data_IF_675170392313
#
_entry.id   IF_675170392313
#
_cell.length_a   1.000
_cell.length_b   1.000
_cell.length_c   1.000
_cell.angle_alpha   90.00
_cell.angle_beta   90.00
_cell.angle_gamma   90.00
#
_symmetry.space_group_name_H-M   'P 1'
#
loop_
_entity.id
_entity.type
_entity.pdbx_description
1 polymer ?
#
# COMPACT_ATOMS: atom_id res chain seq x y z
N UNK A 1 75.44 90.50 30.87
CA UNK A 1 73.90 90.13 30.71
C UNK A 1 73.40 91.48 30.25
N UNK A 2 72.63 91.92 29.64
CA UNK A 2 71.02 93.03 29.36
C UNK A 2 70.56 91.93 30.18
N UNK A 3 69.79 93.02 31.26
CA UNK A 3 68.85 92.56 31.87
C UNK A 3 67.37 92.11 31.72
N UNK A 4 67.24 91.21 30.27
CA UNK A 4 65.88 90.52 29.80
C UNK A 4 66.39 89.53 29.75
N UNK A 5 67.77 88.89 30.19
CA UNK A 5 67.44 86.83 29.92
C UNK A 5 67.63 87.11 28.43
N UNK A 6 67.82 87.22 27.07
CA UNK A 6 68.15 87.15 25.95
C UNK A 6 69.63 87.25 26.00
N UNK A 7 70.26 85.62 25.33
CA UNK A 7 71.07 85.07 24.63
C UNK A 7 71.11 86.05 23.07
N UNK A 8 71.90 87.37 23.14
CA UNK A 8 72.03 88.21 21.73
C UNK A 8 73.07 87.87 21.31
N UNK A 9 73.62 87.89 19.83
CA UNK A 9 74.53 87.26 19.97
C UNK A 9 74.99 88.99 18.62
N UNK A 10 76.05 89.33 19.33
CA UNK A 10 76.19 91.04 19.24
C UNK A 10 77.62 90.62 17.77
N UNK A 11 77.41 91.11 16.40
CA UNK A 11 78.09 91.15 15.82
C UNK A 11 78.98 92.48 15.69
N UNK A 12 80.18 92.84 16.07
CA UNK A 12 80.93 94.51 15.49
C UNK A 12 81.60 94.01 14.07
N UNK A 13 81.31 94.62 13.04
CA UNK A 13 81.91 94.90 11.97
C UNK A 13 83.20 95.84 12.68
N UNK A 14 84.34 95.54 12.23
CA UNK A 14 85.59 96.39 12.06
C UNK A 14 85.30 96.53 10.45
N UNK A 15 85.54 98.27 10.51
CA UNK A 15 85.58 98.87 9.30
C UNK A 15 86.33 98.77 8.05
N UNK A 16 87.42 97.57 7.89
CA UNK A 16 88.47 97.62 6.38
C UNK A 16 88.58 96.14 6.36
N UNK A 17 88.32 94.93 7.39
CA UNK A 17 88.74 93.57 7.39
C UNK A 17 87.99 92.52 6.51
N UNK A 18 88.09 91.35 5.49
CA UNK A 18 87.29 90.77 5.15
C UNK A 18 87.04 89.01 6.01
N UNK A 19 87.06 89.22 7.77
CA UNK A 19 87.07 88.74 8.31
C UNK A 19 86.14 89.23 9.61
N UNK A 20 84.72 88.51 9.97
CA UNK A 20 84.37 88.71 11.47
C UNK A 20 84.85 87.88 12.54
N UNK A 21 85.66 88.31 13.37
CA UNK A 21 85.63 87.77 14.69
C UNK A 21 84.81 87.50 15.77
N UNK A 22 83.93 86.20 15.49
CA UNK A 22 83.27 86.05 16.90
C UNK A 22 84.14 85.67 18.17
N UNK A 23 84.07 86.48 18.75
CA UNK A 23 84.42 86.44 20.47
C UNK A 23 83.22 85.75 20.98
N UNK A 24 83.31 83.78 21.23
CA UNK A 24 82.86 83.30 22.02
C UNK A 24 83.77 83.23 23.25
N UNK A 25 83.19 83.02 24.92
CA UNK A 25 84.15 83.61 25.81
C UNK A 25 84.99 82.26 26.00
N UNK A 26 85.35 82.03 27.44
CA UNK A 26 87.19 81.72 27.56
C UNK A 26 86.77 80.09 27.46
N UNK A 27 85.83 79.62 26.86
CA UNK A 27 86.04 77.95 26.82
C UNK A 27 86.24 77.34 25.39
N UNK A 28 87.47 77.31 25.19
CA UNK A 28 88.24 76.80 23.98
C UNK A 28 87.68 77.54 22.52
N UNK A 29 88.22 78.26 22.14
CA UNK A 29 88.50 78.59 20.31
C UNK A 29 88.77 77.62 19.98
N UNK A 30 88.32 76.33 19.15
CA UNK A 30 88.11 75.44 18.14
C UNK A 30 88.61 76.64 17.53
N UNK A 31 90.32 76.26 16.62
CA UNK A 31 90.55 77.34 15.37
C UNK A 31 89.71 76.45 14.21
N UNK A 32 89.16 77.40 13.51
CA UNK A 32 88.09 77.00 12.53
C UNK A 32 89.25 77.31 11.37
N UNK A 33 90.00 76.85 11.02
CA UNK A 33 91.17 77.80 9.79
C UNK A 33 90.12 77.35 8.69
N UNK A 34 90.06 77.95 8.27
CA UNK A 34 88.93 78.60 6.50
C UNK A 34 88.60 79.86 6.61
N UNK A 35 87.61 80.25 5.34
CA UNK A 35 87.17 80.97 5.07
C UNK A 35 85.50 80.85 6.03
N UNK A 36 84.43 82.20 6.06
CA UNK A 36 83.57 82.09 7.04
C UNK A 36 82.19 80.55 6.30
N UNK A 37 82.75 80.88 4.57
CA UNK A 37 82.20 79.51 3.77
C UNK A 37 82.46 78.16 4.36
N UNK A 38 83.54 78.30 4.30
CA UNK A 38 84.16 76.56 5.08
C UNK A 38 82.96 76.15 6.46
N UNK A 39 83.50 76.88 7.32
CA UNK A 39 82.51 76.68 8.39
C UNK A 39 81.22 76.44 8.23
N UNK A 40 80.30 77.12 7.31
CA UNK A 40 78.74 77.34 7.07
C UNK A 40 78.42 75.87 6.55
N UNK A 41 79.51 75.78 4.96
CA UNK A 41 79.17 74.19 4.73
C UNK A 41 79.32 72.95 5.94
N UNK A 42 80.46 73.05 6.99
CA UNK A 42 80.54 72.33 7.42
C UNK A 42 79.51 71.92 8.12
N UNK A 43 78.62 72.91 8.64
CA UNK A 43 76.99 73.29 9.39
C UNK A 43 76.04 72.51 8.86
N UNK A 44 76.11 72.62 7.46
CA UNK A 44 74.80 72.32 6.58
C UNK A 44 75.43 70.44 6.20
N UNK A 45 76.68 70.25 6.19
CA UNK A 45 76.67 68.91 6.54
C UNK A 45 76.38 68.51 7.57
N UNK A 46 76.76 68.77 8.84
CA UNK A 46 76.23 68.37 10.05
C UNK A 46 74.84 68.31 10.19
N UNK A 47 74.33 69.25 9.70
CA UNK A 47 72.53 69.80 9.77
C UNK A 47 72.08 68.17 8.73
N UNK A 48 72.60 68.38 7.59
CA UNK A 48 72.84 67.28 6.65
C UNK A 48 72.40 65.70 7.13
N UNK A 49 73.44 65.37 7.71
CA UNK A 49 73.73 63.84 8.67
C UNK A 49 73.33 63.88 9.62
N UNK A 50 72.65 64.78 10.36
CA UNK A 50 72.02 64.71 11.46
C UNK A 50 69.99 64.58 10.64
N UNK A 51 69.58 65.13 10.18
CA UNK A 51 68.41 64.75 9.26
C UNK A 51 68.73 63.05 8.50
N UNK A 52 69.43 63.22 8.43
CA UNK A 52 69.67 61.40 7.66
C UNK A 52 69.87 60.75 8.63
N UNK A 53 70.44 60.54 9.90
CA UNK A 53 70.81 60.14 10.93
C UNK A 53 68.76 60.02 11.85
N UNK A 54 68.33 60.89 11.66
CA UNK A 54 66.92 61.13 12.55
C UNK A 54 66.10 60.24 11.40
N UNK A 55 66.12 60.40 10.01
CA UNK A 55 65.21 59.65 9.15
C UNK A 55 65.73 58.28 9.16
N UNK A 56 66.88 57.66 9.45
CA UNK A 56 67.46 56.39 9.48
C UNK A 56 66.74 55.91 10.32
N UNK A 57 66.81 56.34 11.75
CA UNK A 57 66.21 55.87 13.21
C UNK A 57 65.04 55.72 13.03
N UNK A 58 63.94 56.68 12.53
CA UNK A 58 62.46 56.37 12.65
C UNK A 58 62.06 55.57 12.03
N UNK A 59 62.96 55.45 10.15
CA UNK A 59 62.67 54.16 9.47
C UNK A 59 62.55 52.93 9.99
N UNK A 60 63.93 52.64 11.11
CA UNK A 60 64.16 51.37 11.55
C UNK A 60 63.00 51.26 12.70
N UNK A 61 62.41 52.73 13.26
CA UNK A 61 61.59 52.02 14.41
C UNK A 61 60.31 51.71 13.89
N UNK A 62 59.99 52.71 12.59
CA UNK A 62 58.70 51.57 12.08
C UNK A 62 58.62 50.53 10.90
N UNK A 63 60.24 49.95 10.77
CA UNK A 63 60.62 48.43 10.41
C UNK A 63 60.21 47.66 12.03
N UNK A 64 60.66 48.12 12.98
CA UNK A 64 60.76 47.30 13.80
C UNK A 64 59.30 47.11 14.53
N UNK A 65 58.66 48.23 14.84
CA UNK A 65 57.12 48.10 14.59
C UNK A 65 56.07 47.24 13.16
N UNK A 66 56.32 46.99 12.16
CA UNK A 66 55.94 46.23 11.37
C UNK A 66 56.36 44.78 11.61
N UNK A 67 57.34 44.75 11.73
CA UNK A 67 57.93 43.08 11.94
C UNK A 67 57.00 42.79 13.25
N UNK A 68 57.14 43.42 14.10
CA UNK A 68 56.52 43.19 15.62
C UNK A 68 54.16 42.89 15.31
N UNK A 69 54.10 43.89 14.35
CA UNK A 69 53.11 43.20 13.69
C UNK A 69 52.17 42.13 13.06
N UNK A 70 53.32 42.10 12.02
CA UNK A 70 53.50 40.60 11.11
C UNK A 70 54.04 39.57 11.90
N UNK A 71 54.80 39.66 13.35
CA UNK A 71 54.63 38.33 14.10
C UNK A 71 53.71 37.99 14.99
N UNK A 72 52.70 38.99 15.00
CA UNK A 72 51.55 38.94 16.02
C UNK A 72 50.74 38.14 14.97
N UNK A 73 50.43 39.12 13.79
CA UNK A 73 49.94 38.22 12.49
C UNK A 73 49.78 36.95 12.25
N UNK A 74 51.40 36.35 12.60
CA UNK A 74 51.43 35.30 11.80
C UNK A 74 50.83 34.03 13.29
N UNK A 75 51.10 34.76 14.38
CA UNK A 75 50.81 33.81 15.61
C UNK A 75 49.17 33.75 15.74
N UNK A 76 48.38 35.15 15.13
CA UNK A 76 47.34 34.53 15.19
C UNK A 76 46.68 33.78 13.82
N UNK A 77 47.44 33.93 12.57
CA UNK A 77 47.16 32.81 11.59
C UNK A 77 47.13 31.25 12.44
N UNK A 78 48.17 31.13 12.96
CA UNK A 78 48.97 29.90 13.82
C UNK A 78 47.72 29.18 14.48
N UNK A 79 47.39 30.28 15.43
CA UNK A 79 45.92 29.74 16.00
C UNK A 79 44.21 29.35 15.25
N UNK A 80 44.24 29.98 14.39
CA UNK A 80 43.03 29.63 13.53
C UNK A 80 43.50 28.16 12.81
N UNK A 81 45.06 28.63 12.00
CA UNK A 81 45.21 27.25 11.89
C UNK A 81 45.01 26.19 12.90
N UNK A 82 45.22 25.66 14.36
CA UNK A 82 45.01 25.05 14.92
C UNK A 82 43.89 24.80 15.54
N UNK A 83 43.66 25.61 15.51
CA UNK A 83 41.57 26.00 15.64
C UNK A 83 41.00 25.16 14.54
N UNK A 84 40.91 25.55 13.00
CA UNK A 84 40.60 24.52 12.34
C UNK A 84 41.07 23.34 11.97
N UNK A 85 41.86 23.04 12.48
CA UNK A 85 42.23 21.86 12.43
C UNK A 85 41.35 21.00 13.68
N UNK A 86 41.21 21.12 14.21
CA UNK A 86 40.39 20.76 15.70
C UNK A 86 39.16 20.33 15.19
N UNK A 87 38.13 21.59 14.52
CA UNK A 87 37.31 21.58 14.02
C UNK A 87 36.75 20.41 12.90
N UNK A 88 38.02 20.41 12.02
CA UNK A 88 38.00 19.25 10.84
C UNK A 88 37.69 18.15 11.46
N UNK A 89 38.83 17.72 12.78
CA UNK A 89 38.70 16.67 13.18
C UNK A 89 37.67 16.03 13.92
N UNK A 90 36.60 16.64 14.60
CA UNK A 90 35.48 16.70 15.08
C UNK A 90 34.15 16.50 13.73
N UNK A 91 34.39 17.22 12.98
CA UNK A 91 33.14 17.06 11.99
C UNK A 91 33.61 15.51 11.36
N UNK A 92 34.82 15.07 10.86
CA UNK A 92 35.17 13.91 10.54
C UNK A 92 34.88 12.68 11.75
N UNK A 93 35.32 12.99 12.38
CA UNK A 93 34.41 12.14 13.66
C UNK A 93 32.79 11.60 13.83
N UNK A 94 32.14 13.03 13.91
CA UNK A 94 30.75 13.16 13.89
C UNK A 94 30.41 12.24 12.23
N UNK A 95 30.91 12.73 11.27
CA UNK A 95 30.44 11.64 9.87
C UNK A 95 30.84 10.43 9.64
N UNK A 96 31.79 10.11 10.66
CA UNK A 96 32.04 8.48 10.49
C UNK A 96 30.52 8.00 11.95
N UNK A 97 30.20 8.22 12.73
CA UNK A 97 29.13 8.03 13.91
C UNK A 97 28.03 7.84 12.62
N UNK A 98 27.44 8.90 12.04
CA UNK A 98 26.38 8.70 11.27
C UNK A 98 26.86 7.46 9.73
N UNK A 99 27.42 7.75 9.41
CA UNK A 99 27.86 6.60 8.56
C UNK A 99 27.44 5.14 9.56
N UNK A 100 27.64 5.11 10.20
CA UNK A 100 27.96 3.70 11.19
C UNK A 100 26.61 3.71 11.87
N UNK A 101 25.69 4.52 11.88
CA UNK A 101 24.15 4.79 12.40
C UNK A 101 23.50 4.26 11.07
N UNK A 102 23.69 5.08 9.70
CA UNK A 102 23.07 4.80 8.56
C UNK A 102 23.41 2.90 8.59
N UNK A 103 24.22 2.94 8.46
CA UNK A 103 24.70 1.14 8.21
C UNK A 103 23.85 0.48 9.25
N UNK A 104 24.13 0.39 10.21
CA UNK A 104 22.62 -0.24 11.50
C UNK A 104 21.24 0.09 10.89
N UNK A 105 20.78 1.32 10.66
CA UNK A 105 19.37 1.37 10.13
C UNK A 105 19.38 0.65 8.96
N UNK A 106 20.18 0.31 8.23
CA UNK A 106 19.82 -0.43 6.95
C UNK A 106 19.81 -1.72 7.03
N UNK A 107 20.37 -2.17 8.00
CA UNK A 107 21.13 -3.82 8.10
C UNK A 107 20.29 -4.58 9.32
N UNK A 108 20.09 -3.93 10.53
CA UNK A 108 19.64 -4.77 11.58
C UNK A 108 18.03 -5.35 11.55
N UNK A 109 17.99 -6.35 11.66
CA UNK A 109 16.66 -7.60 11.52
C UNK A 109 15.25 -6.93 12.34
N UNK A 110 15.71 -6.97 13.77
CA UNK A 110 14.98 -7.05 14.94
C UNK A 110 15.59 -5.81 15.73
N UNK A 111 14.07 -5.25 16.31
CA UNK A 111 14.57 -4.56 17.57
C UNK A 111 14.95 -3.14 17.41
N UNK A 112 15.27 -2.31 18.34
CA UNK A 112 15.40 -0.88 18.18
C UNK A 112 16.82 -0.33 17.16
N UNK A 113 17.22 0.71 16.70
CA UNK A 113 18.50 0.50 16.25
C UNK A 113 19.14 2.21 17.00
N UNK A 114 20.33 1.52 18.01
CA UNK A 114 20.98 1.93 18.50
C UNK A 114 20.18 2.48 20.04
N UNK A 115 19.64 2.30 20.54
CA UNK A 115 18.63 2.36 22.07
C UNK A 115 17.62 3.57 21.14
N UNK A 116 17.19 3.93 20.30
CA UNK A 116 15.97 4.43 19.45
C UNK A 116 14.63 3.28 20.37
N UNK A 117 13.66 3.99 19.80
CA UNK A 117 12.20 3.37 19.95
C UNK A 117 11.77 3.12 18.59
N UNK A 118 12.72 3.27 17.15
CA UNK A 118 12.18 3.38 16.01
C UNK A 118 13.31 2.03 15.62
N UNK A 119 12.48 1.24 14.51
CA UNK A 119 13.12 -0.43 13.84
C UNK A 119 13.96 0.21 12.92
N UNK A 120 15.02 -0.49 12.37
CA UNK A 120 15.79 -0.18 10.97
C UNK A 120 14.49 -0.31 9.72
N UNK A 121 15.08 0.40 8.87
CA UNK A 121 14.37 0.44 7.61
C UNK A 121 14.36 -1.37 6.60
N UNK A 122 15.20 -2.11 6.77
CA UNK A 122 15.03 -3.59 6.98
C UNK A 122 13.95 -4.00 7.85
N UNK A 123 13.67 -4.19 8.15
CA UNK A 123 13.01 -4.35 9.28
C UNK A 123 11.32 -3.79 8.64
N UNK A 124 11.31 -2.41 8.24
CA UNK A 124 10.37 -1.93 7.72
C UNK A 124 9.89 -2.30 6.55
N UNK A 125 11.33 -3.02 5.47
CA UNK A 125 11.16 -3.02 4.46
C UNK A 125 10.52 -4.65 3.99
N UNK A 126 10.97 -5.78 4.93
CA UNK A 126 10.41 -6.86 5.57
C UNK A 126 8.61 -7.00 6.20
N UNK A 127 8.78 -6.23 6.66
CA UNK A 127 7.29 -6.06 7.35
C UNK A 127 5.96 -5.30 6.01
N UNK A 128 6.55 -4.43 5.30
CA UNK A 128 5.95 -3.53 3.90
C UNK A 128 5.71 -5.25 3.07
N UNK A 129 6.46 -5.87 2.77
CA UNK A 129 6.67 -7.44 1.89
C UNK A 129 6.10 -8.00 2.54
N UNK A 130 5.59 -8.80 3.82
CA UNK A 130 4.66 -9.12 4.12
C UNK A 130 2.96 -8.66 3.86
N UNK A 131 3.02 -7.23 4.78
CA UNK A 131 1.58 -6.76 4.58
C UNK A 131 1.40 -6.80 2.92
N UNK A 132 1.95 -6.52 2.16
CA UNK A 132 1.69 -6.56 0.63
C UNK A 132 0.94 -8.09 0.53
N UNK A 133 1.88 -9.45 0.58
CA UNK A 133 1.65 -10.71 0.80
C UNK A 133 0.15 -11.03 1.43
N UNK A 134 -0.12 -10.41 2.42
CA UNK A 134 -0.92 -10.67 3.32
C UNK A 134 -2.74 -9.62 2.94
N UNK A 135 -2.26 -8.30 2.41
CA UNK A 135 -3.20 -7.97 1.27
C UNK A 135 -3.92 -8.29 0.51
N UNK A 136 -3.19 -9.42 -0.17
CA UNK A 136 -3.39 -10.65 -1.39
C UNK A 136 -4.35 -11.66 -0.68
N UNK A 137 -4.81 -11.84 -0.12
CA UNK A 137 -6.23 -12.82 0.44
C UNK A 137 -7.39 -12.81 -0.09
N UNK A 138 -7.42 -12.94 -1.27
CA UNK A 138 -9.06 -13.21 -1.24
C UNK A 138 -9.28 -14.71 -1.22
N UNK A 139 -10.04 -14.84 -0.26
CA UNK A 139 -10.76 -16.50 -0.45
C UNK A 139 -12.10 -16.25 -0.56
N UNK A 140 -12.18 -17.24 -1.75
CA UNK A 140 -13.11 -17.50 -2.67
C UNK A 140 -14.02 -18.46 -1.53
N UNK A 141 -14.65 -18.92 -0.82
CA UNK A 141 -14.77 -19.56 0.19
C UNK A 141 -15.81 -20.59 -1.11
N UNK A 142 -14.99 -21.77 -1.72
CA UNK A 142 -15.82 -22.74 -2.47
C UNK A 142 -17.05 -23.38 -1.66
N UNK A 143 -18.01 -22.71 -1.75
CA UNK A 143 -19.39 -23.83 -1.37
C UNK A 143 -19.18 -25.03 -1.59
N UNK A 144 -19.28 -26.15 -1.01
CA UNK A 144 -19.15 -27.64 -1.15
C UNK A 144 -20.31 -28.00 -0.43
N UNK A 145 -20.66 -29.52 -0.05
CA UNK A 145 -21.34 -30.18 1.15
C UNK A 145 -20.26 -30.15 2.30
N UNK A 146 -20.53 -30.20 3.31
CA UNK A 146 -19.98 -29.74 4.74
C UNK A 146 -19.35 -30.96 5.24
N UNK A 147 -18.29 -31.54 5.41
CA UNK A 147 -17.71 -32.82 5.67
C UNK A 147 -18.19 -32.79 7.18
N UNK A 148 -18.04 -31.73 7.96
CA UNK A 148 -18.62 -31.15 9.69
C UNK A 148 -19.66 -31.26 9.99
N UNK A 149 -21.17 -31.15 8.76
CA UNK A 149 -22.51 -31.12 9.10
C UNK A 149 -23.00 -31.94 8.17
N UNK A 150 -22.55 -33.42 8.44
CA UNK A 150 -23.29 -34.23 7.81
C UNK A 150 -23.60 -35.98 8.67
N UNK A 151 -24.33 -36.38 8.15
CA UNK A 151 -24.57 -37.90 8.53
C UNK A 151 -23.54 -38.41 8.51
N UNK A 152 -23.15 -39.02 9.68
CA UNK A 152 -21.71 -39.85 9.70
C UNK A 152 -21.64 -40.92 9.08
N UNK A 153 -22.74 -41.58 8.22
CA UNK A 153 -22.58 -42.83 7.01
C UNK A 153 -22.25 -42.21 6.03
N UNK A 154 -22.88 -40.28 5.60
CA UNK A 154 -22.83 -40.27 3.82
C UNK A 154 -21.40 -40.01 3.64
N UNK A 155 -21.22 -41.22 2.65
CA UNK A 155 -19.54 -40.91 2.15
C UNK A 155 -19.63 -39.08 0.36
N UNK A 156 -18.43 -38.62 1.24
CA UNK A 156 -18.32 -37.47 0.32
C UNK A 156 -17.41 -37.62 -1.11
N UNK A 157 -17.91 -37.23 -2.13
CA UNK A 157 -16.81 -37.35 -3.38
C UNK A 157 -16.49 -35.96 -4.35
N UNK A 158 -15.78 -36.13 -5.43
CA UNK A 158 -15.72 -34.97 -6.22
C UNK A 158 -15.40 -33.56 -5.44
N UNK A 159 -14.52 -33.05 -5.03
CA UNK A 159 -14.30 -32.00 -4.08
C UNK A 159 -15.85 -31.94 -2.74
N UNK A 160 -16.26 -32.58 -2.66
CA UNK A 160 -17.12 -32.26 -1.61
C UNK A 160 -18.31 -31.94 -2.02
N UNK A 161 -18.65 -32.45 -3.44
CA UNK A 161 -19.86 -32.28 -4.40
C UNK A 161 -20.89 -33.12 -4.30
N UNK A 162 -20.38 -34.71 -4.28
CA UNK A 162 -21.33 -35.44 -4.39
C UNK A 162 -20.76 -36.52 -3.23
N UNK A 163 -22.46 -36.85 -2.64
CA UNK A 163 -22.71 -37.20 -1.45
C UNK A 163 -23.31 -38.89 -1.78
N UNK A 164 -23.02 -39.67 -1.67
CA UNK A 164 -23.54 -40.98 -1.26
C UNK A 164 -23.97 -41.39 0.09
N UNK A 165 -25.46 -41.70 0.04
CA UNK A 165 -26.34 -41.59 1.41
C UNK A 165 -26.62 -43.59 1.58
N UNK A 166 -26.13 -43.97 2.75
CA UNK A 166 -26.16 -45.20 3.08
C UNK A 166 -27.43 -46.17 3.15
N UNK A 167 -28.55 -45.39 2.70
CA UNK A 167 -29.74 -46.21 3.11
C UNK A 167 -30.81 -46.22 4.33
N UNK A 168 -30.40 -45.10 5.08
CA UNK A 168 -30.92 -44.88 6.04
C UNK A 168 -31.19 -43.12 6.47
N UNK A 169 -32.16 -43.01 6.89
CA UNK A 169 -32.59 -41.35 6.96
C UNK A 169 -31.27 -40.58 7.57
N UNK A 170 -30.83 -39.77 6.74
CA UNK A 170 -29.68 -39.26 6.66
C UNK A 170 -29.66 -37.49 6.08
N UNK A 171 -29.13 -36.90 6.11
CA UNK A 171 -28.82 -35.63 6.34
C UNK A 171 -27.75 -35.33 6.07
N UNK A 172 -27.25 -34.34 5.12
CA UNK A 172 -26.58 -33.35 4.71
C UNK A 172 -26.82 -31.63 4.55
N UNK A 173 -25.56 -30.51 5.18
CA UNK A 173 -25.48 -29.47 5.19
C UNK A 173 -24.15 -28.58 3.76
N UNK A 174 -24.47 -27.88 3.19
CA UNK A 174 -23.54 -27.18 3.06
C UNK A 174 -22.87 -26.30 3.73
N UNK A 175 -21.05 -25.89 2.71
CA UNK A 175 -20.48 -25.59 4.39
C UNK A 175 -20.83 -24.26 4.01
N UNK A 176 -21.45 -23.52 2.88
CA UNK A 176 -21.59 -22.33 3.22
C UNK A 176 -23.36 -21.64 3.28
N UNK A 177 -23.54 -21.27 3.79
CA UNK A 177 -25.02 -20.69 4.32
C UNK A 177 -25.11 -19.13 4.47
N UNK A 178 -25.95 -18.27 4.10
CA UNK A 178 -26.24 -16.71 4.03
C UNK A 178 -27.40 -16.47 4.80
N UNK A 179 -27.44 -15.40 5.23
CA UNK A 179 -28.86 -14.57 5.69
C UNK A 179 -29.15 -13.95 5.13
N UNK A 180 -29.21 -13.40 3.70
CA UNK A 180 -29.19 -12.10 2.94
C UNK A 180 -28.95 -12.19 1.79
N UNK A 181 -29.42 -11.77 0.59
CA UNK A 181 -29.20 -11.88 -1.05
C UNK A 181 -29.77 -12.58 -1.67
N UNK A 182 -29.99 -12.71 -3.02
CA UNK A 182 -30.38 -13.65 -3.74
C UNK A 182 -29.37 -14.92 -4.46
N UNK A 183 -29.81 -16.13 -4.07
CA UNK A 183 -28.79 -17.32 -4.72
C UNK A 183 -29.57 -18.39 -5.26
N UNK A 184 -28.33 -19.61 -6.09
CA UNK A 184 -29.08 -20.59 -6.49
C UNK A 184 -28.12 -20.99 -6.57
N UNK A 185 -28.57 -22.85 -6.61
CA UNK A 185 -28.00 -23.63 -6.97
C UNK A 185 -28.92 -24.80 -7.23
N UNK A 186 -27.71 -26.25 -7.65
CA UNK A 186 -28.92 -27.13 -8.50
C UNK A 186 -28.42 -28.70 -7.50
N UNK A 187 -29.32 -29.72 -7.60
CA UNK A 187 -28.86 -30.78 -7.14
C UNK A 187 -29.17 -31.87 -7.99
N UNK A 188 -28.36 -32.51 -8.31
CA UNK A 188 -28.84 -33.57 -9.51
C UNK A 188 -28.55 -35.07 -8.96
N UNK A 189 -30.04 -35.54 -9.07
CA UNK A 189 -30.30 -37.18 -8.90
C UNK A 189 -29.55 -38.05 -9.11
N UNK A 190 -28.17 -38.42 -8.66
CA UNK A 190 -26.99 -38.66 -10.06
C UNK A 190 -26.78 -40.46 -10.63
N UNK A 191 -27.55 -41.63 -8.88
CA UNK A 191 -27.63 -42.78 -9.12
C UNK A 191 -28.50 -43.54 -7.81
N UNK A 192 -28.77 -44.86 -8.15
CA UNK A 192 -29.73 -45.35 -7.01
C UNK A 192 -31.03 -45.43 -6.78
N UNK A 193 -31.22 -45.68 -5.40
CA UNK A 193 -32.91 -45.63 -5.55
C UNK A 193 -33.86 -43.85 -5.32
N UNK A 194 -34.79 -44.09 -5.53
CA UNK A 194 -35.68 -42.44 -5.29
C UNK A 194 -36.29 -43.38 -4.14
N UNK A 195 -36.60 -41.80 -3.48
CA UNK A 195 -37.49 -42.35 -2.05
C UNK A 195 -38.75 -41.26 -2.08
N UNK A 196 -40.17 -41.50 -1.30
CA UNK A 196 -40.58 -40.33 -0.63
C UNK A 196 -40.73 -39.62 -0.03
N UNK A 197 -39.15 -40.01 0.70
CA UNK A 197 -39.09 -39.33 2.40
C UNK A 197 -37.16 -38.16 1.84
N UNK A 198 -36.72 -38.74 0.61
CA UNK A 198 -35.49 -37.49 0.16
C UNK A 198 -36.24 -35.97 0.32
N UNK A 199 -35.43 -34.89 0.14
CA UNK A 199 -35.72 -33.98 0.24
C UNK A 199 -34.34 -33.14 -0.44
N UNK A 200 -34.64 -32.14 -0.86
CA UNK A 200 -33.63 -31.19 -1.62
C UNK A 200 -34.15 -29.87 -1.25
N UNK A 201 -33.31 -29.05 -0.39
CA UNK A 201 -33.85 -27.09 -0.31
C UNK A 201 -32.69 -27.20 0.60
N UNK A 202 -32.95 -25.87 1.66
CA UNK A 202 -32.40 -25.06 2.84
C UNK A 202 -32.94 -25.54 4.09
N UNK A 203 -31.81 -25.79 5.06
CA UNK A 203 -31.77 -25.48 6.28
C UNK A 203 -31.17 -25.18 7.02
N UNK A 204 -31.54 -24.28 8.30
CA UNK A 204 -30.63 -23.76 9.02
C UNK A 204 -29.59 -24.92 9.49
N UNK A 205 -28.10 -24.27 10.17
CA UNK A 205 -27.09 -24.77 10.96
C UNK A 205 -27.29 -26.06 11.90
N UNK A 206 -28.49 -25.81 12.72
CA UNK A 206 -28.84 -26.75 13.34
C UNK A 206 -29.60 -27.57 13.06
N UNK A 207 -29.66 -28.11 12.24
CA UNK A 207 -30.94 -28.81 11.57
C UNK A 207 -30.49 -30.68 12.00
N UNK A 208 -31.79 -31.07 12.37
CA UNK A 208 -31.56 -32.89 12.54
C UNK A 208 -30.87 -33.60 11.36
N UNK A 209 -29.68 -34.05 10.97
CA UNK A 209 -29.19 -34.63 9.83
C UNK A 209 -29.85 -35.96 10.23
N UNK A 210 -30.36 -36.53 10.84
CA UNK A 210 -31.31 -37.94 11.35
C UNK A 210 -32.78 -37.83 11.16
N UNK A 211 -33.46 -36.70 10.09
CA UNK A 211 -34.79 -36.31 9.70
C UNK A 211 -34.63 -35.72 8.55
N UNK A 212 -36.20 -36.19 7.95
CA UNK A 212 -36.95 -35.58 6.51
C UNK A 212 -35.99 -33.97 6.63
N UNK A 213 -36.00 -33.46 6.08
CA UNK A 213 -35.54 -31.88 5.82
C UNK A 213 -36.48 -31.23 5.49
N UNK A 214 -36.91 -30.07 6.61
CA UNK A 214 -38.87 -29.42 5.84
C UNK A 214 -39.98 -30.15 6.38
N UNK A 215 -39.98 -31.65 6.64
CA UNK A 215 -41.17 -32.47 7.15
C UNK A 215 -41.35 -32.50 8.57
N UNK A 216 -40.36 -33.73 9.06
CA UNK A 216 -40.77 -34.18 10.59
C UNK A 216 -39.25 -33.53 11.77
N UNK A 217 -38.66 -32.19 11.21
CA UNK A 217 -38.05 -30.94 12.05
C UNK A 217 -39.05 -30.02 11.82
N UNK A 218 -38.52 -29.40 12.70
CA UNK A 218 -39.14 -27.93 13.40
C UNK A 218 -37.77 -26.69 13.41
N UNK A 219 -37.60 -27.26 12.29
CA UNK A 219 -36.23 -26.16 12.36
C UNK A 219 -36.55 -24.79 11.70
N UNK A 220 -36.86 -25.06 10.49
CA UNK A 220 -37.63 -23.67 9.64
C UNK A 220 -36.82 -24.24 8.12
N UNK A 221 -36.56 -25.55 8.37
CA UNK A 221 -35.94 -26.12 7.06
C UNK A 221 -37.37 -26.38 5.85
N UNK A 222 -37.07 -25.95 4.27
CA UNK A 222 -37.54 -26.11 3.48
C UNK A 222 -36.87 -27.10 2.26
N UNK A 223 -38.03 -28.16 2.48
CA UNK A 223 -37.64 -29.20 1.39
C UNK A 223 -38.39 -29.79 0.51
N UNK A 224 -37.80 -29.41 -0.79
CA UNK A 224 -38.23 -29.95 -1.64
C UNK A 224 -38.80 -31.73 -2.35
N UNK A 225 -39.57 -32.27 -2.22
CA UNK A 225 -39.59 -33.70 -1.94
C UNK A 225 -39.34 -34.32 -3.24
N UNK A 226 -38.58 -35.68 -3.62
CA UNK A 226 -38.03 -36.32 -4.41
C UNK A 226 -39.41 -36.43 -5.60
N UNK A 227 -40.06 -37.95 -4.98
CA UNK A 227 -40.91 -38.50 -5.51
C UNK A 227 -42.41 -37.93 -5.80
N UNK A 228 -42.80 -36.86 -5.30
CA UNK A 228 -44.09 -35.77 -5.10
C UNK A 228 -43.77 -34.45 -5.56
N UNK A 229 -42.84 -34.08 -5.66
CA UNK A 229 -42.58 -32.79 -5.83
C UNK A 229 -42.84 -31.54 -4.87
N UNK A 230 -43.69 -32.17 -3.48
CA UNK A 230 -43.93 -31.66 -3.01
C UNK A 230 -43.25 -30.72 -1.98
N UNK A 231 -43.58 -29.16 -1.45
CA UNK A 231 -42.94 -28.40 -0.84
C UNK A 231 -43.01 -28.37 0.33
N UNK A 232 -42.28 -29.20 1.43
CA UNK A 232 -42.57 -28.78 2.95
C UNK A 232 -41.61 -27.97 3.27
N UNK A 233 -42.63 -27.19 5.05
CA UNK A 233 -42.03 -26.55 6.03
C UNK A 233 -42.65 -26.86 7.27
N UNK A 234 -41.66 -27.43 8.38
CA UNK A 234 -41.85 -27.26 9.52
C UNK A 234 -43.41 -29.06 9.47
N UNK A 235 -43.09 -29.93 8.08
CA UNK A 235 -44.20 -30.69 8.57
C UNK A 235 -45.43 -30.57 7.72
N UNK A 236 -45.69 -29.34 6.70
CA UNK A 236 -47.05 -28.50 6.72
C UNK A 236 -46.27 -28.38 5.28
N UNK A 237 -47.56 -29.09 3.94
CA UNK A 237 -47.38 -28.72 2.55
C UNK A 237 -47.58 -27.45 1.91
N UNK A 238 -46.54 -26.66 1.86
CA UNK A 238 -46.71 -25.34 0.99
C UNK A 238 -46.93 -25.19 -0.63
N UNK A 239 -46.61 -26.14 -1.37
CA UNK A 239 -46.42 -26.10 -2.32
C UNK A 239 -45.86 -27.27 -3.50
N UNK A 240 -45.96 -26.97 -4.07
CA UNK A 240 -45.11 -28.17 -4.90
C UNK A 240 -44.54 -27.65 -6.18
N UNK A 241 -43.42 -28.59 -6.70
CA UNK A 241 -42.74 -28.70 -7.89
C UNK A 241 -43.05 -29.36 -8.95
N UNK A 242 -41.90 -29.86 -9.44
CA UNK A 242 -42.31 -31.29 -10.38
C UNK A 242 -41.28 -32.70 -9.71
N UNK A 243 -41.65 -33.66 -9.47
CA UNK A 243 -41.06 -34.33 -8.85
C UNK A 243 -39.37 -34.62 -10.08
N UNK A 244 -38.17 -34.95 -9.18
CA UNK A 244 -36.86 -35.60 -9.82
C UNK A 244 -36.63 -36.75 -9.14
N UNK A 245 -37.25 -37.64 -9.43
CA UNK A 245 -37.37 -39.05 -9.52
C UNK A 245 -36.61 -39.62 -10.17
N UNK A 246 -36.27 -39.64 -11.48
CA UNK A 246 -35.53 -40.22 -12.16
C UNK A 246 -33.53 -39.26 -12.12
N UNK A 247 -33.19 -40.86 -12.33
CA UNK A 247 -31.54 -40.61 -12.21
C UNK A 247 -31.33 -39.41 -14.02
N UNK A 248 -30.23 -38.31 -13.25
CA UNK A 248 -30.40 -37.52 -14.12
C UNK A 248 -31.29 -35.99 -14.21
N UNK A 249 -32.46 -36.62 -13.37
CA UNK A 249 -32.97 -34.85 -12.93
C UNK A 249 -31.94 -34.44 -12.08
N UNK A 250 -32.66 -32.65 -12.03
CA UNK A 250 -31.42 -31.76 -11.68
C UNK A 250 -32.60 -30.74 -11.15
N UNK A 251 -32.71 -30.84 -9.52
CA UNK A 251 -33.45 -29.88 -9.16
C UNK A 251 -32.97 -28.49 -8.77
N UNK A 252 -33.24 -27.54 -9.67
CA UNK A 252 -32.64 -25.93 -9.19
C UNK A 252 -33.48 -25.55 -7.91
N UNK A 253 -33.08 -24.97 -7.21
CA UNK A 253 -33.26 -24.37 -6.00
C UNK A 253 -32.72 -22.49 -5.79
N UNK A 254 -33.72 -21.43 -6.21
CA UNK A 254 -33.62 -20.34 -6.26
C UNK A 254 -34.34 -19.90 -4.66
N UNK A 255 -32.99 -18.59 -3.99
CA UNK A 255 -33.33 -18.23 -2.63
C UNK A 255 -33.14 -17.14 -2.70
N UNK A 256 -34.17 -16.32 -2.36
CA UNK A 256 -34.19 -14.94 -2.13
C UNK A 256 -34.21 -14.62 -0.25
N UNK A 257 -33.06 -14.10 0.22
CA UNK A 257 -33.42 -14.30 1.62
C UNK A 257 -32.74 -13.39 1.78
N UNK A 258 -33.65 -11.84 1.29
CA UNK A 258 -33.91 -11.00 1.97
C UNK A 258 -35.36 -10.65 2.03
N UNK A 259 -35.81 -11.17 1.17
CA UNK A 259 -37.63 -11.45 0.97
C UNK A 259 -38.42 -12.52 1.25
N UNK A 260 -37.40 -13.54 1.78
CA UNK A 260 -37.66 -15.30 2.69
C UNK A 260 -38.69 -15.86 1.60
N UNK A 261 -37.97 -15.70 0.22
CA UNK A 261 -38.78 -16.84 -0.30
C UNK A 261 -37.83 -17.90 -1.03
N UNK A 262 -38.71 -19.02 -1.67
CA UNK A 262 -38.16 -20.08 -2.27
C UNK A 262 -38.77 -20.95 -3.31
N UNK A 263 -37.85 -20.87 -4.44
CA UNK A 263 -38.30 -21.37 -5.51
C UNK A 263 -37.89 -22.54 -6.06
N UNK A 264 -38.53 -23.51 -6.85
CA UNK A 264 -38.07 -25.11 -6.78
C UNK A 264 -38.29 -25.29 -8.26
N UNK A 265 -37.63 -25.98 -9.01
CA UNK A 265 -37.94 -26.56 -10.66
C UNK A 265 -36.76 -27.32 -10.74
N UNK A 266 -37.76 -28.76 -11.41
CA UNK A 266 -36.68 -29.80 -12.25
C UNK A 266 -36.61 -29.83 -13.55
N UNK A 267 -34.93 -29.39 -13.78
CA UNK A 267 -34.60 -28.82 -15.30
C UNK A 267 -35.19 -27.60 -15.35
N UNK A 268 -35.86 -27.53 -16.67
CA UNK A 268 -36.33 -26.18 -17.47
C UNK A 268 -37.73 -25.92 -17.23
N UNK A 269 -38.59 -27.12 -16.42
CA UNK A 269 -39.70 -26.86 -16.00
C UNK A 269 -40.37 -25.32 -15.47
N UNK A 270 -41.71 -25.47 -14.74
CA UNK A 270 -42.18 -24.52 -14.16
C UNK A 270 -41.75 -24.29 -12.65
N UNK A 271 -41.40 -23.42 -11.92
CA UNK A 271 -41.00 -22.66 -10.26
C UNK A 271 -42.42 -23.17 -9.97
N UNK A 272 -42.05 -23.89 -8.82
CA UNK A 272 -43.15 -24.40 -7.84
C UNK A 272 -44.53 -24.58 -8.41
N UNK A 273 -44.34 -26.06 -9.35
CA UNK A 273 -45.12 -26.22 -10.53
C UNK A 273 -46.26 -25.36 -11.34
N UNK A 274 -45.74 -24.18 -11.22
CA UNK A 274 -46.78 -23.08 -11.81
C UNK A 274 -45.87 -21.99 -13.21
N UNK A 275 -46.91 -22.27 -13.82
CA UNK A 275 -46.45 -21.34 -15.23
C UNK A 275 -46.07 -20.08 -15.33
N UNK A 276 -46.81 -19.19 -13.93
CA UNK A 276 -46.63 -17.91 -13.26
C UNK A 276 -45.97 -17.62 -12.63
N UNK A 277 -45.40 -18.33 -11.99
CA UNK A 277 -43.98 -18.22 -10.66
C UNK A 277 -42.79 -17.66 -11.26
N UNK A 278 -42.70 -16.68 -10.69
CA UNK A 278 -41.19 -16.31 -11.20
C UNK A 278 -39.90 -15.01 -10.10
N UNK A 279 -39.04 -16.14 -10.25
CA UNK A 279 -37.81 -15.84 -8.99
C UNK A 279 -37.16 -14.23 -8.79
N UNK A 280 -37.49 -13.71 -10.15
CA UNK A 280 -37.02 -12.18 -10.98
C UNK A 280 -38.14 -11.71 -10.23
N UNK A 281 -39.34 -11.41 -10.41
CA UNK A 281 -40.74 -10.98 -10.32
C UNK A 281 -41.31 -11.09 -8.57
N UNK A 282 -40.49 -11.83 -7.92
CA UNK A 282 -40.88 -12.30 -6.84
C UNK A 282 -42.62 -13.25 -6.74
N UNK A 283 -42.82 -13.40 -8.26
CA UNK A 283 -44.43 -14.10 -7.86
C UNK A 283 -43.96 -15.78 -7.40
N UNK A 284 -45.42 -16.46 -7.12
CA UNK A 284 -45.22 -17.60 -6.62
C UNK A 284 -43.94 -18.51 -5.93
N UNK A 285 -43.58 -17.60 -4.96
CA UNK A 285 -42.45 -18.00 -4.03
C UNK A 285 -43.19 -18.49 -2.89
N UNK A 286 -42.36 -19.72 -2.17
CA UNK A 286 -42.44 -19.91 -1.20
C UNK A 286 -42.16 -19.53 0.21
N UNK A 287 -42.78 -19.07 0.88
CA UNK A 287 -42.83 -17.90 1.97
C UNK A 287 -42.01 -18.92 3.39
N UNK A 288 -40.66 -18.50 3.98
CA UNK A 288 -40.35 -19.03 5.16
C UNK A 288 -39.83 -18.27 6.32
N UNK A 289 -40.10 -18.38 7.60
CA UNK A 289 -39.67 -17.53 8.41
C UNK A 289 -38.21 -17.38 9.05
N UNK A 290 -37.28 -18.60 8.78
CA UNK A 290 -35.87 -18.07 9.45
C UNK A 290 -35.21 -17.12 9.17
N UNK A 291 -34.47 -16.41 9.93
CA UNK A 291 -33.56 -15.11 9.84
C UNK A 291 -32.59 -15.59 9.88
N UNK A 292 -31.89 -16.73 10.56
CA UNK A 292 -30.29 -16.60 10.41
C UNK A 292 -29.68 -17.06 8.82
N UNK A 293 -28.87 -18.40 8.93
CA UNK A 293 -28.51 -18.53 7.97
C UNK A 293 -28.66 -19.58 7.42
N UNK A 294 -29.08 -19.70 5.78
CA UNK A 294 -29.62 -20.81 5.35
C UNK A 294 -28.57 -21.66 4.41
N UNK A 295 -28.59 -22.97 4.50
CA UNK A 295 -27.78 -23.29 3.94
C UNK A 295 -28.19 -24.59 3.41
N UNK A 296 -27.70 -25.22 2.00
CA UNK A 296 -27.98 -26.02 1.02
C UNK A 296 -28.04 -27.32 1.69
N UNK A 297 -29.34 -27.95 1.49
CA UNK A 297 -29.51 -29.14 2.28
C UNK A 297 -30.29 -30.32 1.78
N UNK A 298 -30.05 -31.60 1.91
CA UNK A 298 -30.04 -33.08 1.34
C UNK A 298 -30.33 -33.65 2.15
N UNK A 299 -31.52 -34.57 2.24
CA UNK A 299 -31.62 -35.85 2.76
C UNK A 299 -32.11 -36.79 2.08
N UNK A 300 -32.22 -38.00 2.44
CA UNK A 300 -32.57 -39.03 2.22
C UNK A 300 -33.08 -40.31 3.11
N UNK A 301 -33.28 -41.37 3.02
CA UNK A 301 -33.58 -42.19 3.78
C UNK A 301 -32.66 -43.44 2.29
N UNK A 302 -32.55 -43.75 1.27
CA UNK A 302 -32.63 -44.62 0.15
C UNK A 302 -31.50 -44.68 0.12
N UNK A 303 -30.84 -45.62 -0.26
CA UNK A 303 -29.17 -45.33 -1.06
C UNK A 303 -29.54 -44.94 -2.27
N UNK A 304 -28.65 -43.84 -2.43
CA UNK A 304 -28.73 -42.82 -3.30
C UNK A 304 -27.54 -42.12 -3.28
N UNK A 305 -27.28 -41.47 -4.65
CA UNK A 305 -26.18 -40.65 -5.12
C UNK A 305 -26.69 -39.34 -5.54
N UNK A 306 -26.27 -38.11 -4.59
CA UNK A 306 -26.77 -36.64 -5.16
C UNK A 306 -25.63 -35.66 -5.58
N UNK A 307 -25.41 -35.14 -6.40
CA UNK A 307 -24.14 -34.22 -6.79
C UNK A 307 -24.89 -32.47 -6.71
N UNK A 308 -24.39 -32.06 -5.88
CA UNK A 308 -24.63 -30.39 -6.03
C UNK A 308 -23.67 -29.52 -6.67
N UNK A 309 -24.18 -28.44 -7.62
CA UNK A 309 -23.51 -27.75 -8.16
C UNK A 309 -23.75 -26.12 -7.48
N UNK A 310 -22.60 -25.60 -7.23
CA UNK A 310 -23.07 -24.51 -6.75
C UNK A 310 -21.79 -23.04 -7.30
N UNK A 311 -21.93 -23.15 -8.18
CA UNK A 311 -20.83 -22.46 -8.78
C UNK A 311 -20.70 -21.98 -10.15
N UNK A 312 -21.89 -22.50 -11.45
CA UNK A 312 -22.60 -21.89 -12.17
C UNK A 312 -22.76 -22.66 -13.38
N UNK A 313 -22.27 -23.89 -13.55
CA UNK A 313 -22.51 -24.32 -14.80
C UNK A 313 -23.76 -25.11 -14.59
N UNK A 314 -24.95 -24.95 -14.74
CA UNK A 314 -26.10 -24.87 -13.85
C UNK A 314 -27.09 -25.08 -15.60
N UNK A 315 -27.50 -26.95 -15.38
CA UNK A 315 -28.59 -27.47 -16.45
C UNK A 315 -29.70 -26.55 -16.39
N UNK A 316 -30.63 -26.19 -15.48
CA UNK A 316 -31.37 -24.75 -15.78
C UNK A 316 -31.02 -23.63 -15.70
N UNK A 317 -31.14 -22.87 -16.50
CA UNK A 317 -31.08 -20.98 -16.37
C UNK A 317 -31.55 -20.59 -15.04
N UNK A 318 -30.54 -20.35 -14.57
CA UNK A 318 -30.64 -19.09 -13.30
C UNK A 318 -31.02 -18.21 -13.46
N UNK A 319 -32.05 -17.90 -12.52
CA UNK A 319 -33.06 -16.67 -12.57
C UNK A 319 -31.98 -15.29 -12.86
N UNK A 320 -32.58 -14.14 -13.57
CA UNK A 320 -31.55 -13.15 -13.52
C UNK A 320 -31.28 -12.31 -12.12
N UNK A 321 -30.51 -11.66 -11.70
CA UNK A 321 -30.34 -11.26 -10.40
C UNK A 321 -30.03 -11.85 -9.33
N UNK A 322 -29.87 -13.48 -9.91
CA UNK A 322 -29.53 -14.55 -8.30
C UNK A 322 -27.92 -14.54 -8.42
N UNK A 323 -27.49 -15.24 -7.66
CA UNK A 323 -25.63 -15.02 -8.04
C UNK A 323 -25.83 -16.50 -7.63
N UNK A 324 -24.71 -17.52 -8.03
CA UNK A 324 -24.05 -18.47 -8.12
C UNK A 324 -24.53 -19.14 -6.33
N UNK A 325 -24.52 -20.02 -5.54
CA UNK A 325 -24.62 -20.31 -4.23
C UNK A 325 -23.00 -20.08 -3.61
N UNK A 326 -21.96 -20.65 -4.79
CA UNK A 326 -20.75 -20.19 -4.24
C UNK A 326 -20.78 -18.79 -5.09
N UNK A 327 -20.46 -17.30 -3.87
CA UNK A 327 -20.23 -16.36 -3.98
C UNK A 327 -18.80 -16.15 -4.03
N UNK A 328 -17.82 -15.61 -4.70
CA UNK A 328 -16.45 -14.99 -4.72
C UNK A 328 -16.89 -14.30 -3.78
N UNK A 329 -16.82 -14.32 -2.05
CA UNK A 329 -16.39 -13.78 -1.22
C UNK A 329 -15.06 -13.15 -1.14
N UNK A 330 -14.91 -12.21 -1.60
CA UNK A 330 -13.62 -11.06 -1.45
C UNK A 330 -14.05 -10.83 0.20
N UNK A 331 -13.38 -11.74 0.85
CA UNK A 331 -13.18 -11.57 2.27
C UNK A 331 -11.56 -10.90 2.14
N UNK A 332 -11.20 -10.10 1.93
CA UNK A 332 -10.29 -8.55 2.53
C UNK A 332 -10.17 -8.89 3.65
N UNK A 333 -9.38 -10.64 4.21
CA UNK A 333 -8.59 -10.24 5.65
C UNK A 333 -7.83 -9.35 5.50
N UNK A 334 -8.72 -7.83 6.19
CA UNK A 334 -7.43 -7.12 6.72
C UNK A 334 -7.01 -7.42 8.37
N UNK A 335 -5.45 -7.85 8.18
CA UNK A 335 -5.19 -8.19 9.94
C UNK A 335 -5.10 -6.74 10.82
N UNK A 336 -5.48 -7.12 11.63
CA UNK A 336 -5.54 -5.69 12.82
C UNK A 336 -4.23 -6.17 13.49
N UNK A 337 -3.34 -5.40 13.58
CA UNK A 337 -2.39 -5.09 13.96
C UNK A 337 -2.61 -4.38 15.36
N UNK A 338 -2.52 -5.03 16.18
CA UNK A 338 -2.38 -4.09 17.78
C UNK A 338 -1.39 -4.17 18.55
N UNK A 339 -1.03 -2.76 19.25
CA UNK A 339 0.62 -2.33 19.54
C UNK A 339 1.40 -2.91 20.53
N UNK A 340 0.49 -4.18 20.76
CA UNK A 340 1.13 -5.09 21.86
C UNK A 340 2.01 -6.35 21.76
N UNK A 341 2.07 -6.75 20.95
CA UNK A 341 2.23 -7.93 20.63
C UNK A 341 2.54 -8.72 19.17
N UNK A 342 3.55 -8.94 18.27
CA UNK A 342 3.37 -9.29 17.03
C UNK A 342 3.34 -10.66 16.93
N UNK A 343 2.02 -11.17 16.91
CA UNK A 343 2.17 -12.54 16.89
C UNK A 343 0.60 -13.06 16.30
N UNK A 344 0.29 -13.45 15.13
CA UNK A 344 -0.71 -13.85 14.28
C UNK A 344 -1.64 -14.94 15.37
N UNK A 345 -3.35 -14.22 15.70
CA UNK A 345 -4.03 -14.92 16.03
C UNK A 345 -4.78 -15.16 15.07
N UNK A 346 -4.57 -17.00 14.57
CA UNK A 346 -5.84 -17.20 13.63
C UNK A 346 -5.87 -16.71 12.12
N UNK A 347 -5.60 -17.87 11.34
CA UNK A 347 -6.05 -17.85 10.07
C UNK A 347 -7.39 -18.36 10.49
N UNK A 348 -7.92 -18.01 8.62
CA UNK A 348 -9.55 -18.74 8.27
C UNK A 348 -9.71 -20.47 8.60
N UNK A 349 -11.02 -21.31 8.79
CA UNK A 349 -11.08 -22.42 9.00
C UNK A 349 -10.07 -23.07 7.05
N UNK A 350 -8.76 -23.63 7.68
CA UNK A 350 -8.92 -24.49 6.32
C UNK A 350 -7.17 -23.91 6.20
N UNK A 351 -6.75 -22.81 6.56
CA UNK A 351 -5.22 -22.85 6.36
C UNK A 351 -4.49 -22.71 7.61
N UNK A 352 -3.05 -23.16 6.88
CA UNK A 352 -2.09 -23.46 8.00
C UNK A 352 -0.78 -22.38 7.75
N UNK A 353 -0.52 -21.45 8.39
CA UNK A 353 0.33 -20.43 7.91
C UNK A 353 1.78 -21.62 9.16
N UNK A 354 2.53 -21.78 8.54
CA UNK A 354 3.63 -22.38 8.67
C UNK A 354 4.49 -21.44 9.91
N UNK A 355 6.03 -21.86 10.48
CA UNK A 355 6.25 -21.18 11.42
C UNK A 355 7.43 -19.99 10.50
N UNK A 356 7.15 -19.99 9.20
CA UNK A 356 7.68 -19.46 8.05
C UNK A 356 7.18 -18.14 7.33
N UNK A 357 5.79 -18.02 8.20
CA UNK A 357 4.39 -17.25 7.67
C UNK A 357 4.41 -17.56 6.06
N UNK A 358 4.54 -18.74 5.44
CA UNK A 358 3.60 -19.60 4.54
C UNK A 358 2.43 -19.56 4.89
N UNK A 359 1.64 -19.33 3.56
CA UNK A 359 0.07 -20.11 3.30
C UNK A 359 0.28 -21.22 2.77
N UNK A 360 -0.52 -22.82 3.36
CA UNK A 360 -0.83 -23.85 2.58
C UNK A 360 -1.41 -23.75 1.37
N UNK A 361 -1.58 -22.73 0.64
CA UNK A 361 -1.88 -22.96 -1.19
C UNK A 361 -1.92 -21.55 -1.68
N UNK A 362 -1.71 -21.88 -3.15
CA UNK A 362 -1.18 -20.82 -3.98
C UNK A 362 -2.09 -19.74 -3.98
N UNK A 363 -1.88 -18.53 -4.30
CA UNK A 363 -2.51 -17.20 -4.55
C UNK A 363 -2.80 -16.90 -5.79
N UNK A 364 -3.35 -17.64 -6.63
CA UNK A 364 -3.80 -16.60 -8.14
C UNK A 364 -4.93 -16.30 -8.21
N UNK A 365 -5.00 -15.16 -8.40
CA UNK A 365 -6.53 -14.34 -8.89
C UNK A 365 -6.70 -14.02 -10.47
N UNK A 366 -8.15 -14.56 -10.71
CA UNK A 366 -8.59 -14.62 -11.70
C UNK A 366 -8.52 -12.90 -12.49
N UNK A 367 -7.85 -12.79 -14.09
CA UNK A 367 -7.98 -11.10 -13.87
C UNK A 367 -8.94 -11.16 -14.90
N UNK A 368 -9.97 -10.00 -14.81
CA UNK A 368 -10.90 -9.69 -15.78
C UNK A 368 -10.38 -8.78 -17.41
N UNK A 369 -10.62 -9.78 -18.27
CA UNK A 369 -9.69 -9.47 -19.24
C UNK A 369 -10.95 -8.51 -19.89
N UNK A 370 -10.66 -7.40 -20.32
CA UNK A 370 -11.07 -6.26 -21.29
C UNK A 370 -10.09 -5.88 -22.36
N UNK A 371 -11.08 -5.93 -23.63
CA UNK A 371 -10.72 -5.53 -25.19
C UNK A 371 -11.11 -3.94 -25.47
N UNK A 372 -10.11 -3.16 -25.47
CA UNK A 372 -10.54 -1.97 -25.34
C UNK A 372 -10.64 -1.47 -26.78
N UNK A 373 -11.97 -0.60 -26.99
CA UNK A 373 -11.88 0.01 -28.14
C UNK A 373 -11.79 1.32 -28.24
N UNK A 374 -12.41 2.56 -28.77
CA UNK A 374 -11.92 3.47 -28.28
C UNK A 374 -12.17 3.77 -27.17
N UNK A 375 -13.00 3.24 -26.33
CA UNK A 375 -13.39 3.60 -25.00
C UNK A 375 -13.13 2.25 -23.92
N UNK A 376 -13.01 2.34 -23.02
CA UNK A 376 -12.79 1.61 -21.83
C UNK A 376 -13.15 2.09 -20.46
N UNK A 377 -14.60 1.14 -20.35
CA UNK A 377 -15.33 1.52 -19.08
C UNK A 377 -15.34 0.52 -18.26
N UNK A 378 -14.70 0.19 -16.88
CA UNK A 378 -14.87 -0.67 -16.09
C UNK A 378 -15.73 -0.65 -15.03
N UNK A 379 -16.69 -1.59 -15.21
CA UNK A 379 -17.96 -1.29 -13.93
C UNK A 379 -17.58 -1.87 -12.81
N UNK A 380 -17.50 -1.14 -11.61
CA UNK A 380 -17.49 -1.44 -10.04
C UNK A 380 -18.56 -1.75 -9.31
N UNK A 381 -19.26 -2.26 -9.76
CA UNK A 381 -20.33 -2.91 -9.36
C UNK A 381 -20.05 -4.44 -8.60
N UNK A 382 -19.24 -4.70 -9.17
CA UNK A 382 -18.21 -6.72 -8.39
C UNK A 382 -16.53 -5.74 -8.62
N UNK A 383 -16.33 -5.24 -7.84
CA UNK A 383 -14.89 -4.96 -8.52
C UNK A 383 -13.85 -6.10 -8.40
N UNK A 384 -12.66 -6.84 -9.37
CA UNK A 384 -11.68 -7.56 -9.08
C UNK A 384 -10.67 -6.95 -8.81
N UNK A 385 -9.73 -7.56 -7.97
CA UNK A 385 -8.23 -7.05 -7.49
C UNK A 385 -7.65 -6.77 -8.81
N UNK A 386 -7.61 -7.30 -10.15
CA UNK A 386 -6.78 -7.27 -11.36
C UNK A 386 -7.74 -6.92 -12.70
N UNK A 387 -7.05 -6.40 -13.88
CA UNK A 387 -7.75 -6.11 -14.91
C UNK A 387 -6.74 -6.01 -15.83
N UNK A 388 -6.80 -7.17 -17.06
CA UNK A 388 -6.00 -7.20 -18.01
C UNK A 388 -6.81 -6.52 -18.77
N UNK A 389 -5.94 -5.02 -19.42
CA UNK A 389 -6.82 -3.87 -20.56
C UNK A 389 -5.77 -4.49 -21.70
N UNK A 390 -6.70 -4.63 -22.79
CA UNK A 390 -5.56 -4.91 -24.65
C UNK A 390 -6.39 -3.52 -24.99
N UNK A 391 -5.14 -2.28 -25.54
CA UNK A 391 -5.78 -1.30 -26.12
C UNK A 391 -5.33 -1.83 -27.50
N UNK A 392 -6.45 -1.53 -28.26
CA UNK A 392 -6.73 -1.91 -29.59
C UNK A 392 -6.95 -0.63 -30.09
N UNK A 393 -7.24 0.39 -29.95
CA UNK A 393 -7.40 1.53 -30.65
C UNK A 393 -6.73 2.52 -30.26
N UNK A 394 -6.31 3.63 -31.60
CA UNK A 394 -4.92 4.67 -31.64
C UNK A 394 -4.98 5.63 -29.88
N UNK A 395 -6.14 5.64 -30.25
CA UNK A 395 -6.87 6.58 -29.17
C UNK A 395 -7.96 6.08 -27.96
N UNK A 396 -8.11 5.83 -26.66
CA UNK A 396 -9.38 5.38 -26.12
C UNK A 396 -9.44 6.57 -24.94
N UNK A 397 -10.98 6.11 -24.66
CA UNK A 397 -10.94 7.01 -23.18
C UNK A 397 -11.05 5.81 -21.84
N UNK A 398 -10.45 6.24 -20.96
CA UNK A 398 -10.88 5.32 -19.24
C UNK A 398 -11.59 6.20 -18.82
N UNK A 399 -12.75 4.74 -18.10
CA UNK A 399 -13.89 5.27 -16.98
C UNK A 399 -14.06 4.29 -16.16
N UNK A 400 -14.42 4.66 -14.62
CA UNK A 400 -14.70 3.83 -13.90
C UNK A 400 -16.40 3.96 -14.09
N UNK A 401 -17.28 2.95 -13.96
CA UNK A 401 -18.55 2.78 -13.77
C UNK A 401 -19.07 2.27 -12.71
N UNK A 402 -20.45 2.72 -11.98
CA UNK A 402 -21.10 1.69 -10.64
C UNK A 402 -20.23 1.82 -9.88
N UNK A 403 -19.43 2.99 -9.50
CA UNK A 403 -18.47 3.01 -7.72
C UNK A 403 -19.01 3.32 -7.16
N UNK A 404 -18.74 2.71 -5.68
CA UNK A 404 -19.39 2.87 -4.28
C UNK A 404 -18.40 1.98 -3.08
N UNK A 405 -18.23 2.77 -2.71
CA UNK A 405 -17.43 2.02 -1.53
C UNK A 405 -18.35 1.77 -0.43
N UNK A 406 -18.44 0.70 0.34
CA UNK A 406 -18.66 0.39 1.90
C UNK A 406 -18.45 1.28 3.04
N UNK A 407 -18.66 1.89 3.42
CA UNK A 407 -18.35 2.59 5.19
C UNK A 407 -17.40 2.09 5.71
N UNK A 408 -15.86 3.04 5.84
CA UNK A 408 -14.80 2.40 6.49
C UNK A 408 -13.94 1.17 5.55
N UNK A 409 -14.15 1.16 4.62
CA UNK A 409 -13.67 0.07 3.52
C UNK A 409 -12.71 1.23 2.62
N UNK A 410 -11.84 0.33 1.79
CA UNK A 410 -10.61 1.06 0.85
C UNK A 410 -10.85 -0.18 -0.22
N UNK A 411 -10.72 0.83 -1.79
CA UNK A 411 -10.51 -0.51 -2.44
C UNK A 411 -9.32 -0.35 -3.30
N UNK A 412 -8.49 -1.18 -3.91
CA UNK A 412 -7.24 -1.07 -4.39
C UNK A 412 -7.53 -2.06 -5.67
N UNK A 413 -6.92 -1.27 -7.08
CA UNK A 413 -7.38 -2.12 -8.17
C UNK A 413 -6.19 -2.04 -9.05
N UNK A 414 -5.43 -3.41 -9.82
CA UNK A 414 -4.47 -3.25 -10.69
C UNK A 414 -5.13 -3.50 -12.15
N UNK A 415 -4.24 -2.89 -12.45
CA UNK A 415 -4.53 -3.04 -14.12
C UNK A 415 -3.31 -2.94 -14.96
N UNK A 416 -3.72 -3.89 -15.56
CA UNK A 416 -2.37 -4.66 -17.13
C UNK A 416 -2.63 -3.57 -18.41
N UNK A 417 -2.10 -2.85 -18.61
CA UNK A 417 -2.51 -2.13 -20.04
C UNK A 417 -1.49 -3.05 -21.08
N UNK A 418 -2.06 -3.54 -21.69
CA UNK A 418 -1.22 -4.21 -23.20
C UNK A 418 -1.35 -3.46 -24.03
N UNK A 419 -0.31 -3.01 -24.99
CA UNK A 419 -0.29 -2.63 -26.42
C UNK A 419 -0.87 -3.99 -27.19
N UNK A 420 -2.12 -3.98 -27.86
CA UNK A 420 -2.54 -4.95 -28.96
C UNK A 420 -2.31 -4.76 -30.42
N UNK A 421 -2.27 -3.53 -30.74
CA UNK A 421 -2.10 -3.22 -31.78
C UNK A 421 -0.83 -2.08 -31.85
N UNK A 422 -0.15 -1.67 -30.92
CA UNK A 422 0.90 -0.68 -30.85
C UNK A 422 0.61 1.00 -31.04
N UNK A 423 1.75 1.47 -30.52
CA UNK A 423 0.90 3.18 -30.33
C UNK A 423 -0.32 3.66 -30.18
N UNK A 424 -0.87 3.02 -29.08
CA UNK A 424 -2.30 3.32 -28.87
C UNK A 424 -2.25 4.07 -27.57
N UNK A 425 -2.85 5.44 -27.19
CA UNK A 425 -2.80 6.52 -26.27
C UNK A 425 -4.40 6.48 -25.55
N UNK A 426 -3.65 6.68 -23.76
CA UNK A 426 -5.21 6.86 -23.35
C UNK A 426 -5.47 8.18 -23.12
N UNK A 427 -6.27 8.87 -24.10
CA UNK A 427 -6.13 10.24 -24.07
C UNK A 427 -7.50 11.64 -22.83
N UNK A 428 -7.97 10.71 -22.30
CA UNK A 428 -8.89 11.08 -21.57
C UNK A 428 -8.89 9.87 -20.12
N UNK A 429 -8.74 10.14 -19.06
CA UNK A 429 -8.88 9.20 -17.58
C UNK A 429 -10.02 9.88 -16.90
N UNK A 430 -10.68 9.02 -16.54
CA UNK A 430 -11.55 9.28 -15.45
C UNK A 430 -11.64 10.45 -14.35
N UNK A 431 -12.52 11.51 -14.43
CA UNK A 431 -12.27 12.48 -13.86
C UNK A 431 -11.79 12.58 -12.20
N UNK A 432 -12.48 11.25 -11.65
CA UNK A 432 -12.23 11.03 -10.41
C UNK A 432 -10.49 10.28 -9.84
N UNK A 433 -10.10 10.30 -10.92
CA UNK A 433 -8.36 9.82 -10.72
C UNK A 433 -7.52 11.30 -10.37
N UNK A 434 -7.23 10.81 -9.20
CA UNK A 434 -5.97 11.79 -9.06
C UNK A 434 -4.29 11.30 -9.05
N UNK A 435 -3.20 11.40 -10.23
CA UNK A 435 -2.38 10.91 -10.02
C UNK A 435 -1.40 11.35 -9.27
N UNK A 436 -0.51 10.43 -8.75
CA UNK A 436 0.45 10.65 -7.44
C UNK A 436 2.21 10.85 -8.45
N UNK A 437 1.72 12.14 -8.86
CA UNK A 437 3.04 13.03 -9.78
C UNK A 437 2.22 14.07 -10.34
N UNK A 438 1.23 14.25 -10.19
CA UNK A 438 0.21 15.23 -10.79
C UNK A 438 0.00 15.49 -12.40
N UNK A 439 0.46 13.86 -13.20
CA UNK A 439 -0.37 13.76 -14.54
C UNK A 439 -0.36 12.29 -14.79
N UNK A 440 -1.13 11.87 -15.54
CA UNK A 440 -1.21 10.95 -15.77
C UNK A 440 0.04 10.05 -16.33
N UNK A 441 0.26 8.78 -16.82
CA UNK A 441 1.40 7.99 -17.02
C UNK A 441 1.48 7.85 -18.57
N UNK A 442 2.89 8.10 -19.18
CA UNK A 442 2.74 7.56 -20.63
C UNK A 442 3.07 6.16 -20.81
N UNK A 443 2.35 5.23 -21.59
CA UNK A 443 2.38 4.05 -21.31
C UNK A 443 3.44 3.90 -22.54
N UNK A 444 4.12 2.40 -22.86
CA UNK A 444 4.71 2.36 -23.70
C UNK A 444 3.60 1.81 -24.84
N UNK A 445 4.42 1.83 -26.12
CA UNK A 445 3.77 2.14 -27.14
C UNK A 445 4.15 0.33 -28.01
N UNK A 446 5.23 -0.26 -27.77
CA UNK A 446 5.60 -1.11 -28.89
C UNK A 446 4.03 -2.53 -28.58
N UNK A 447 3.66 -2.82 -29.62
CA UNK A 447 2.71 -4.12 -29.83
C UNK A 447 3.23 -5.11 -28.10
N UNK A 448 2.56 -5.49 -27.96
CA UNK A 448 2.94 -6.62 -26.37
C UNK A 448 3.42 -5.90 -24.79
N UNK A 449 3.77 -4.75 -25.12
CA UNK A 449 4.27 -4.06 -23.90
C UNK A 449 2.71 -4.08 -22.95
N UNK A 450 3.57 -4.26 -21.60
CA UNK A 450 2.49 -4.38 -20.73
C UNK A 450 3.05 -2.75 -19.85
N UNK A 451 1.84 -1.99 -19.56
CA UNK A 451 2.42 -1.42 -18.30
C UNK A 451 1.07 -1.48 -17.24
N UNK A 452 1.54 -1.44 -15.82
CA UNK A 452 1.16 -1.76 -15.11
C UNK A 452 0.32 -0.38 -13.78
N UNK A 453 -0.70 -0.19 -13.79
CA UNK A 453 -0.94 1.07 -13.32
C UNK A 453 -1.57 0.62 -12.19
N UNK A 454 -1.66 1.30 -10.42
CA UNK A 454 -2.50 0.92 -9.57
C UNK A 454 -3.74 2.21 -9.52
N UNK A 455 -4.75 2.02 -8.91
CA UNK A 455 -5.74 2.76 -8.40
C UNK A 455 -6.57 2.44 -7.54
N UNK A 456 -6.79 3.52 -6.13
CA UNK A 456 -6.71 3.56 -4.52
C UNK A 456 -7.61 4.24 -4.15
N UNK A 457 -9.18 3.58 -3.72
CA UNK A 457 -9.75 4.68 -3.15
C UNK A 457 -9.67 4.21 -2.05
N UNK A 458 -10.42 5.17 -0.75
CA UNK A 458 -10.44 5.14 0.62
C UNK A 458 -11.63 6.22 1.09
N UNK A 459 -12.11 6.89 -0.12
CA UNK A 459 -13.22 7.71 0.68
C UNK A 459 -14.46 7.33 -0.09
N UNK A 460 -14.58 6.88 -1.41
CA UNK A 460 -15.30 6.10 -2.04
C UNK A 460 -15.83 6.91 -2.89
N UNK A 461 -15.29 8.06 -3.86
CA UNK A 461 -15.21 9.05 -4.21
C UNK A 461 -13.92 9.17 -5.32
N UNK A 462 -13.12 9.25 -5.06
CA UNK A 462 -11.67 9.78 -6.06
C UNK A 462 -10.71 8.43 -6.13
N UNK A 463 -9.74 8.34 -6.69
CA UNK A 463 -8.90 7.20 -6.67
C UNK A 463 -7.54 8.04 -6.64
N UNK A 464 -6.47 7.47 -6.03
CA UNK A 464 -4.99 7.58 -6.38
C UNK A 464 -4.70 7.05 -7.17
N UNK A 465 -4.09 7.88 -8.41
CA UNK A 465 -3.52 6.90 -9.52
C UNK A 465 -2.25 6.83 -9.06
N UNK A 466 -1.90 5.30 -9.29
CA UNK A 466 -0.20 4.98 -9.16
C UNK A 466 0.61 4.58 -10.50
N UNK A 467 1.51 5.30 -10.97
CA UNK A 467 2.20 4.01 -12.00
C UNK A 467 3.43 3.31 -11.36
N UNK A 468 3.00 1.86 -11.38
CA UNK A 468 3.55 1.08 -10.65
C UNK A 468 4.95 0.65 -11.90
N UNK A 469 4.89 0.38 -12.84
CA UNK A 469 5.99 0.67 -13.96
C UNK A 469 5.70 -0.31 -15.29
N UNK A 470 6.81 -0.27 -16.02
CA UNK A 470 6.56 -1.38 -17.35
C UNK A 470 7.28 -2.39 -16.82
N UNK A 471 6.23 -3.62 -17.39
CA UNK A 471 6.32 -4.98 -17.17
C UNK A 471 6.67 -5.67 -18.53
N UNK A 472 7.77 -6.61 -18.61
CA UNK A 472 7.85 -7.09 -20.20
C UNK A 472 8.47 -8.40 -19.43
#
# INVERSE_FOLDING_TARGET
MSSDGTTRLIFTMQSDQSTLVANFGPFLPLPISGTLQNVLNLVNNAESSVTNAINSASAANISATNAAASATAANTSANDAAASATAASTSATTSGNYSTLAQSWASQATGPVNGTTSYSSYYYSEQSQYWAGVSQAVVAITASLDPANKYSGITLSNGNLTATFPGTQAGILGNVGYSAGKYYFEVTFTSGNNSGNASVGIAPYNEPLTNQIGYDDNSGAVGCFQNSGNIYINGSNKGSASSFSTVGNVLGVAVDLDDKLVWFRTGTGNWNGSGTADPVAKVGGISYTDTGKMYPAICTDSSTVFTANFTGNFAGTKPAGYYPWTTDAYHYVVPVATAATPGIVSAGPGLIVNTQGQLSADSYYDLAQVSGSSTISIDLTTPVPGYHVVLNAATATFSFANFSLPTGKALRLTFYFEQGTGSNTITSWDSRIHWVGGSPPVLGYTIGNRNVVEFESIDGTTFAGYYVGQIN
#
